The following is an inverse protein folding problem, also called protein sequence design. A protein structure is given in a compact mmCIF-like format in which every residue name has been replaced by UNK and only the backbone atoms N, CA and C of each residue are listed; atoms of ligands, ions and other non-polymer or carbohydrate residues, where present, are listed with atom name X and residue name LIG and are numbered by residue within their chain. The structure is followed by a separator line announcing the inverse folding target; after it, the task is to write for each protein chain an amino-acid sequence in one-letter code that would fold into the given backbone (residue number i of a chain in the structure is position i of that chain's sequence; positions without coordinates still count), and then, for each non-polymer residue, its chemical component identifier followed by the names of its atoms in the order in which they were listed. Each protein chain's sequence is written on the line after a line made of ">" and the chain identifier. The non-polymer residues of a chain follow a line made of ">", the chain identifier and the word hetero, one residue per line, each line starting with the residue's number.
data_IF_834688295143
#
_entry.id   IF_834688295143
#
_cell.length_a   1.000
_cell.length_b   1.000
_cell.length_c   1.000
_cell.angle_alpha   90.00
_cell.angle_beta   90.00
_cell.angle_gamma   90.00
#
_symmetry.space_group_name_H-M   'P 1'
#
loop_
_entity.id
_entity.type
_entity.pdbx_description
1 polymer ?
#
# COMPACT_ATOMS: atom_id res chain seq x y z
N UNK A 1 -10.82 3.56 2.97
CA UNK A 1 -9.70 3.25 2.79
C UNK A 1 -9.53 1.48 3.30
N UNK A 2 -8.46 1.03 1.98
CA UNK A 2 -8.70 -0.48 2.48
C UNK A 2 -7.90 -1.16 3.50
N UNK A 3 -7.24 -0.28 4.26
CA UNK A 3 -6.88 -1.12 5.75
C UNK A 3 -7.85 -0.17 6.84
N UNK A 4 -9.01 -1.32 6.87
CA UNK A 4 -9.36 -1.42 7.86
C UNK A 4 -9.11 -2.07 9.45
N UNK A 5 -8.81 -1.78 10.43
CA UNK A 5 -8.38 -2.18 11.37
C UNK A 5 -8.76 -3.42 11.93
N UNK A 6 -10.17 -3.29 11.28
CA UNK A 6 -11.27 -4.71 11.67
C UNK A 6 -10.35 -5.84 10.98
N UNK A 7 -10.42 -5.59 9.67
CA UNK A 7 -9.85 -6.92 8.89
C UNK A 7 -8.47 -7.80 9.00
N UNK A 8 -7.48 -6.61 10.02
CA UNK A 8 -6.05 -7.21 9.57
C UNK A 8 -5.60 -6.78 10.98
N UNK A 9 -6.87 -6.89 12.39
CA UNK A 9 -6.92 -6.96 13.45
C UNK A 9 -5.87 -8.47 13.85
N UNK A 10 -4.97 -8.57 14.28
CA UNK A 10 -4.62 -10.07 14.75
C UNK A 10 -3.26 -10.80 13.56
N UNK A 11 -3.20 -9.73 12.70
CA UNK A 11 -2.45 -10.20 11.22
C UNK A 11 -1.26 -9.14 11.63
N UNK A 12 -1.21 -8.30 12.15
CA UNK A 12 -0.15 -6.68 11.99
C UNK A 12 -0.62 -6.36 13.13
N UNK A 13 0.80 -5.70 13.72
CA UNK A 13 0.52 -4.71 14.55
C UNK A 13 0.24 -2.95 14.50
N UNK A 14 -0.71 -2.13 15.32
CA UNK A 14 -1.05 -1.26 14.69
C UNK A 14 -0.20 -0.39 14.66
N UNK A 15 1.33 -0.65 14.49
CA UNK A 15 2.37 0.78 13.75
C UNK A 15 2.83 -0.28 12.88
N UNK A 16 2.46 -1.48 12.19
CA UNK A 16 2.57 -2.09 11.08
C UNK A 16 1.23 -1.53 10.16
N UNK A 17 0.28 -1.51 10.30
CA UNK A 17 -1.26 -1.02 9.68
C UNK A 17 -0.33 0.57 10.09
N UNK A 18 -0.21 1.31 10.40
CA UNK A 18 -0.12 3.24 9.92
C UNK A 18 0.83 3.04 9.22
N UNK A 19 2.00 2.01 9.35
CA UNK A 19 2.93 2.79 8.02
C UNK A 19 2.54 1.55 6.68
N UNK A 20 1.90 0.45 6.08
CA UNK A 20 1.26 0.38 5.12
C UNK A 20 -0.06 1.53 4.76
N UNK A 21 -0.66 1.87 5.82
CA UNK A 21 -1.54 3.03 5.67
C UNK A 21 -0.51 4.35 4.87
N UNK A 22 0.41 4.30 5.53
CA UNK A 22 1.37 5.40 5.18
C UNK A 22 1.98 5.60 3.87
N UNK A 23 2.35 4.06 3.20
CA UNK A 23 3.04 3.21 2.20
C UNK A 23 1.67 3.79 1.08
N UNK A 24 0.67 3.30 1.28
CA UNK A 24 -0.56 3.29 0.58
C UNK A 24 -1.18 4.86 0.09
N UNK A 25 -1.04 5.86 1.24
CA UNK A 25 -1.30 7.55 0.96
C UNK A 25 -0.01 7.90 0.06
N UNK A 26 0.99 8.03 0.39
CA UNK A 26 2.10 7.90 -0.38
C UNK A 26 2.22 7.88 -1.74
N UNK A 27 1.76 6.46 -2.25
CA UNK A 27 1.81 5.98 -3.30
C UNK A 27 0.24 6.77 -4.42
N UNK A 28 -0.46 7.39 -3.28
CA UNK A 28 -1.78 7.76 -3.81
C UNK A 28 -1.37 8.99 -4.61
N UNK A 29 -0.91 9.77 -3.22
CA UNK A 29 0.22 10.93 -3.58
C UNK A 29 0.89 11.22 -5.02
N UNK A 30 1.62 10.75 -5.03
CA UNK A 30 2.51 10.06 -5.92
C UNK A 30 2.03 10.07 -7.17
N UNK A 31 0.92 9.28 -7.25
CA UNK A 31 0.20 8.88 -8.57
C UNK A 31 -0.63 9.77 -8.88
N UNK A 32 -0.79 10.66 -8.00
CA UNK A 32 -1.74 12.09 -8.27
C UNK A 32 -3.19 11.45 -8.57
N UNK A 33 -3.88 10.17 -8.34
CA UNK A 33 -4.84 9.59 -8.11
C UNK A 33 -5.47 8.53 -7.24
N UNK A 34 -5.94 8.63 -6.32
CA UNK A 34 -6.07 7.49 -5.59
C UNK A 34 -7.35 6.66 -6.20
N UNK A 35 -7.15 5.26 -6.46
CA UNK A 35 -7.80 4.60 -6.60
C UNK A 35 -9.16 4.18 -5.80
N UNK A 36 -9.93 4.96 -6.34
CA UNK A 36 -10.97 5.14 -5.68
C UNK A 36 -12.29 4.15 -6.48
N UNK A 37 -11.91 3.01 -7.32
CA UNK A 37 -12.46 1.73 -7.85
C UNK A 37 -11.83 0.25 -6.81
N UNK A 38 -12.78 -0.41 -6.13
CA UNK A 38 -12.54 -0.82 -4.79
C UNK A 38 -11.75 -2.05 -5.37
N UNK A 39 -11.70 -2.47 -6.57
CA UNK A 39 -10.95 -3.01 -7.38
C UNK A 39 -9.70 -3.07 -7.29
N UNK A 40 -8.99 -1.97 -7.83
CA UNK A 40 -7.74 -1.25 -7.75
C UNK A 40 -7.15 -0.98 -6.20
N UNK A 41 -8.43 -0.42 -6.03
CA UNK A 41 -7.67 -0.21 -4.38
C UNK A 41 -7.28 -1.62 -3.32
N UNK A 42 -7.95 -2.34 -3.66
CA UNK A 42 -7.69 -4.04 -2.67
C UNK A 42 -6.38 -4.38 -3.81
N UNK A 43 -6.00 -4.10 -4.76
CA UNK A 43 -5.01 -4.77 -5.66
C UNK A 43 -3.54 -3.98 -5.66
N UNK A 44 -3.42 -2.70 -4.69
CA UNK A 44 -2.56 -2.02 -4.53
C UNK A 44 -2.17 -2.13 -2.93
N UNK A 45 -3.38 -2.25 -2.40
CA UNK A 45 -3.19 -2.72 -0.79
C UNK A 45 -2.54 -3.68 -0.69
N UNK A 46 -3.04 -5.14 -1.41
CA UNK A 46 -2.42 -6.45 -1.37
C UNK A 46 -0.63 -6.05 -2.31
N UNK A 47 -0.31 -5.15 -3.39
CA UNK A 47 0.92 -4.76 -3.48
C UNK A 47 1.93 -4.42 -2.49
N UNK A 48 1.77 -3.81 -1.85
CA UNK A 48 2.13 -2.95 -0.36
C UNK A 48 2.24 -3.45 0.99
N UNK A 49 1.63 -4.42 0.80
CA UNK A 49 1.37 -5.80 1.91
C UNK A 49 2.83 -6.69 1.69
N UNK A 50 2.96 -7.10 0.20
CA UNK A 50 3.51 -8.15 -0.23
C UNK A 50 5.43 -7.23 -0.28
N UNK A 51 5.24 -6.14 -0.62
CA UNK A 51 6.91 -5.54 -0.48
C UNK A 51 7.30 -5.44 1.03
N UNK A 52 6.15 -5.10 1.25
CA UNK A 52 6.67 -4.54 3.24
C UNK A 52 6.74 -6.26 3.75
N UNK A 53 6.12 -7.23 2.99
CA UNK A 53 6.54 -8.71 4.18
C UNK A 53 8.12 -9.10 3.16
N UNK A 54 8.28 -8.07 2.08
CA UNK A 54 9.84 -8.75 1.72
C UNK A 54 11.07 -8.12 2.12
N UNK A 55 10.72 -7.78 3.51
CA UNK A 55 11.47 -6.77 4.66
C UNK A 55 11.58 -4.83 3.94
N UNK A 56 10.98 -4.45 3.15
CA UNK A 56 10.73 -3.26 3.16
C UNK A 56 10.21 -2.23 4.03
N UNK A 57 10.03 -1.73 4.88
CA UNK A 57 8.94 -1.20 6.24
C UNK A 57 9.02 0.21 6.11
N UNK A 58 9.96 1.02 4.71
CA UNK A 58 9.83 2.44 4.29
C UNK A 58 8.74 2.69 3.45
N UNK A 59 7.80 3.68 4.33
CA UNK A 59 6.45 3.76 3.46
C UNK A 59 6.90 3.99 1.48
N UNK A 60 7.91 5.38 1.48
CA UNK A 60 8.38 6.41 0.53
C UNK A 60 9.26 5.09 -0.42
N UNK A 61 9.94 4.41 -0.06
CA UNK A 61 10.35 3.15 -0.73
C UNK A 61 8.81 2.25 -1.27
N UNK A 62 8.51 1.99 -0.17
CA UNK A 62 7.21 0.76 -0.60
C UNK A 62 6.48 1.47 -1.85
N UNK A 63 6.19 3.11 -1.96
CA UNK A 63 4.97 3.53 -2.69
C UNK A 63 6.14 3.81 -3.80
N UNK A 64 7.45 4.35 -4.31
CA UNK A 64 8.56 3.95 -5.24
C UNK A 64 8.40 2.48 -6.10
N UNK A 65 8.70 1.83 -5.21
CA UNK A 65 8.58 0.15 -6.30
C UNK A 65 7.02 0.03 -6.46
N UNK A 66 6.20 0.70 -6.01
CA UNK A 66 4.51 0.60 -6.42
C UNK A 66 4.55 1.30 -7.94
N UNK A 67 5.25 2.37 -8.09
CA UNK A 67 4.94 3.70 -9.15
C UNK A 67 5.87 2.47 -10.62
N UNK A 68 7.02 2.19 -9.54
CA UNK A 68 7.81 1.40 -10.97
C UNK A 68 7.15 0.44 -11.68
N UNK A 69 6.37 -0.51 -10.45
CA UNK A 69 5.33 -1.31 -11.07
C UNK A 69 4.41 -1.04 -12.02
N UNK A 70 3.69 -0.47 -11.79
CA UNK A 70 2.55 1.00 -12.33
C UNK A 70 3.03 1.19 -13.55
N UNK A 71 3.99 2.12 -13.75
CA UNK A 71 4.62 2.34 -14.87
C UNK A 71 5.34 1.56 -15.71
N UNK A 72 5.68 0.03 -15.64
CA UNK A 72 5.78 -1.06 -15.91
C UNK A 72 4.52 -1.70 -16.66
N UNK A 73 3.36 -1.38 -16.70
CA UNK A 73 2.21 -2.18 -17.31
C UNK A 73 1.98 -1.22 -17.97
N UNK A 74 2.11 -1.93 -19.35
CA UNK A 74 1.63 -1.56 -20.64
C UNK A 74 0.09 -1.06 -21.02
#
# INVERSE_FOLDING_TARGET
>A
MPFHKSDYLGIYKPEQLNTLQAAYNETCEILGHCPTTDENKNQLARTVIRIYESGIQDPHEIASLILQIENLRP
#
